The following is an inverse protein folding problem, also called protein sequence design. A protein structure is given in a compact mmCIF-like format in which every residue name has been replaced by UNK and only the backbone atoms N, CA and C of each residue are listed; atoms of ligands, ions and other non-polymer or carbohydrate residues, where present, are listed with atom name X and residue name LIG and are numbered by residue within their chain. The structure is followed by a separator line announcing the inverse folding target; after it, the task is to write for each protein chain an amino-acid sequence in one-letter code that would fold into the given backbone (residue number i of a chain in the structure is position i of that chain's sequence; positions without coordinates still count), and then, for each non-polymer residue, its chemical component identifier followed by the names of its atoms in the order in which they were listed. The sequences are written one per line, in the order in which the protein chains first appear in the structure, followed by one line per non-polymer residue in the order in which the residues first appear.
data_IF_216104105707
#
_entry.id   IF_216104105707
#
_cell.length_a   1.000
_cell.length_b   1.000
_cell.length_c   1.000
_cell.angle_alpha   90.00
_cell.angle_beta   90.00
_cell.angle_gamma   90.00
#
_symmetry.space_group_name_H-M   'P 1'
#
loop_
_entity.id
_entity.type
_entity.pdbx_description
1 polymer ?
#
# COMPACT_ATOMS: atom_id res chain seq x y z
N UNK A 1 -11.56 -14.81 14.69
CA UNK A 1 -11.99 -14.49 13.21
C UNK A 1 -11.66 -14.24 12.31
N UNK A 2 -11.73 -14.56 11.24
CA UNK A 2 -11.10 -14.08 9.94
C UNK A 2 -11.88 -13.11 9.70
N UNK A 3 -10.89 -11.39 9.72
CA UNK A 3 -11.50 -10.52 9.19
C UNK A 3 -11.87 -10.35 7.57
N UNK A 4 -12.75 -10.36 7.12
CA UNK A 4 -12.92 -10.22 5.58
C UNK A 4 -12.53 -8.72 5.31
N UNK A 5 -13.01 -8.45 4.28
CA UNK A 5 -12.57 -7.09 3.11
C UNK A 5 -14.04 -6.26 3.53
N UNK A 6 -15.04 -6.68 3.53
CA UNK A 6 -16.02 -5.80 3.99
C UNK A 6 -16.31 -5.17 5.33
N UNK A 7 -15.48 -6.18 6.15
CA UNK A 7 -15.30 -5.97 7.77
C UNK A 7 -14.81 -4.75 7.75
N UNK A 8 -13.67 -5.00 7.22
CA UNK A 8 -12.34 -3.71 7.20
C UNK A 8 -12.50 -2.76 6.90
N UNK A 9 -13.42 -2.99 5.68
CA UNK A 9 -13.70 -1.86 4.41
C UNK A 9 -14.52 -0.51 5.56
N UNK A 10 -15.83 -1.51 6.44
CA UNK A 10 -16.88 -0.86 7.27
C UNK A 10 -15.93 -0.20 8.66
N UNK A 11 -15.43 -0.70 8.94
CA UNK A 11 -14.28 -0.45 10.02
C UNK A 11 -13.30 1.00 10.02
N UNK A 12 -12.78 0.69 8.61
CA UNK A 12 -11.92 1.70 8.06
C UNK A 12 -12.49 3.11 7.95
N UNK A 13 -13.78 3.41 7.13
CA UNK A 13 -14.59 3.55 7.22
C UNK A 13 -15.62 4.58 8.67
N UNK A 14 -15.75 4.16 9.64
CA UNK A 14 -15.97 4.34 10.66
C UNK A 14 -14.93 5.15 11.42
N UNK A 15 -14.15 4.56 11.17
CA UNK A 15 -12.29 5.43 11.95
C UNK A 15 -11.98 6.76 11.57
N UNK A 16 -12.17 7.04 10.15
CA UNK A 16 -12.79 8.23 9.36
C UNK A 16 -13.91 8.74 9.56
N UNK A 17 -14.91 8.18 10.52
CA UNK A 17 -16.41 8.90 10.18
C UNK A 17 -16.94 9.39 8.85
N UNK A 18 -16.49 8.28 7.78
CA UNK A 18 -16.77 8.09 6.36
C UNK A 18 -18.30 7.93 5.78
N UNK A 19 -18.96 8.48 5.17
CA UNK A 19 -20.14 7.51 4.66
C UNK A 19 -19.94 7.01 3.30
N UNK A 20 -20.34 6.49 2.78
CA UNK A 20 -20.23 5.89 1.68
C UNK A 20 -20.21 6.62 0.66
N UNK A 21 -20.73 7.63 0.36
CA UNK A 21 -20.78 9.21 -0.20
C UNK A 21 -19.40 10.15 -0.34
N UNK A 22 -19.00 9.71 0.82
CA UNK A 22 -17.46 10.82 1.22
C UNK A 22 -16.41 9.96 0.41
N UNK A 23 -16.60 8.63 0.83
CA UNK A 23 -15.36 7.69 0.08
C UNK A 23 -15.63 7.85 -1.14
N UNK A 24 -16.60 7.81 -1.54
CA UNK A 24 -17.20 8.21 -3.88
C UNK A 24 -16.56 9.43 -3.63
N UNK A 25 -16.62 10.39 -3.41
CA UNK A 25 -16.12 12.01 -3.77
C UNK A 25 -14.89 11.83 -3.33
N UNK A 26 -14.28 11.52 -2.19
CA UNK A 26 -12.99 11.40 -2.13
C UNK A 26 -11.93 10.62 -3.39
N UNK A 27 -12.70 9.69 -3.71
CA UNK A 27 -12.28 9.03 -4.66
C UNK A 27 -12.18 9.28 -6.04
N UNK A 28 -13.15 9.76 -6.13
CA UNK A 28 -13.61 11.10 -7.52
C UNK A 28 -12.00 12.08 -7.75
N UNK A 29 -11.63 12.27 -6.61
CA UNK A 29 -10.75 13.39 -6.72
C UNK A 29 -9.23 13.00 -7.04
N UNK A 30 -8.83 11.51 -6.84
CA UNK A 30 -8.18 10.72 -7.35
C UNK A 30 -8.16 10.26 -8.75
N UNK A 31 -9.31 10.50 -9.40
CA UNK A 31 -9.62 10.20 -10.80
C UNK A 31 -8.16 10.94 -11.73
N UNK A 32 -8.22 11.90 -11.60
CA UNK A 32 -7.21 12.24 -12.63
C UNK A 32 -5.66 11.72 -12.46
N UNK A 33 -5.64 11.01 -11.11
CA UNK A 33 -4.49 10.76 -10.64
C UNK A 33 -4.01 9.04 -11.06
N UNK A 34 -5.04 8.28 -11.04
CA UNK A 34 -5.46 6.87 -10.91
C UNK A 34 -6.20 6.43 -12.22
N UNK A 35 -7.03 7.30 -12.91
CA UNK A 35 -7.93 7.16 -13.80
C UNK A 35 -9.17 6.24 -13.62
N UNK A 36 -9.02 5.67 -12.37
CA UNK A 36 -10.02 4.91 -11.99
C UNK A 36 -10.95 5.69 -11.16
N UNK A 37 -12.88 4.75 -11.40
CA UNK A 37 -13.84 5.67 -11.04
C UNK A 37 -14.38 4.21 -10.20
N UNK A 38 -14.48 4.83 -8.42
CA UNK A 38 -15.61 3.64 -7.98
C UNK A 38 -16.49 4.26 -7.83
N UNK A 39 -17.50 3.74 -8.24
CA UNK A 39 -19.04 4.47 -8.46
C UNK A 39 -19.99 3.95 -7.15
N UNK A 40 -20.91 4.61 -7.31
CA UNK A 40 -21.91 4.25 -5.86
C UNK A 40 -22.70 2.35 -5.73
N UNK A 41 -22.60 1.92 -6.91
CA UNK A 41 -23.09 0.41 -6.90
C UNK A 41 -21.97 -0.55 -6.45
N UNK A 42 -20.76 -0.29 -6.83
CA UNK A 42 -19.52 -0.25 -6.77
C UNK A 42 -19.26 -0.90 -5.09
N UNK A 43 -19.53 0.69 -4.71
CA UNK A 43 -19.18 0.52 -3.19
C UNK A 43 -20.43 0.19 -1.97
N UNK A 44 -21.53 0.28 -2.44
CA UNK A 44 -22.50 -0.64 -2.50
C UNK A 44 -22.33 -1.89 -2.27
N UNK A 45 -22.34 -2.49 -3.27
CA UNK A 45 -21.45 -4.11 -3.40
C UNK A 45 -20.39 -4.70 -1.94
N UNK A 46 -19.55 -4.07 -1.89
CA UNK A 46 -18.35 -4.20 -1.67
C UNK A 46 -18.30 -4.20 0.11
N UNK A 47 -19.23 -2.63 0.69
CA UNK A 47 -19.80 -2.91 2.07
C UNK A 47 -20.60 -4.14 1.92
N UNK A 48 -21.14 -4.54 1.26
CA UNK A 48 -22.14 -5.57 1.80
C UNK A 48 -21.71 -6.77 1.83
N UNK A 49 -20.38 -6.74 0.98
CA UNK A 49 -19.55 -8.75 0.89
C UNK A 49 -20.12 -9.06 -0.31
N UNK A 50 -21.11 -8.74 -1.27
CA UNK A 50 -21.59 -9.03 -2.72
C UNK A 50 -19.80 -9.41 -3.45
N UNK A 51 -19.28 -8.51 -3.31
CA UNK A 51 -18.04 -8.67 -4.41
C UNK A 51 -16.73 -7.90 -3.98
N UNK A 52 -15.64 -8.35 -4.04
CA UNK A 52 -14.38 -7.27 -3.78
C UNK A 52 -13.70 -6.36 -4.83
N UNK A 53 -13.52 -5.22 -4.43
CA UNK A 53 -12.65 -4.48 -5.40
C UNK A 53 -11.52 -5.25 -6.24
N UNK A 54 -11.40 -4.96 -7.51
CA UNK A 54 -9.89 -5.33 -8.30
C UNK A 54 -8.69 -4.75 -7.79
N UNK A 55 -7.59 -5.08 -7.90
CA UNK A 55 -6.38 -4.60 -7.47
C UNK A 55 -6.41 -2.67 -7.66
N UNK A 56 -6.85 -1.99 -9.32
CA UNK A 56 -6.80 -0.85 -9.08
C UNK A 56 -7.98 -0.05 -8.28
N UNK A 57 -8.95 -0.71 -8.17
CA UNK A 57 -10.01 -0.19 -7.28
C UNK A 57 -9.92 -0.12 -5.47
N UNK A 58 -9.25 -1.51 -5.68
CA UNK A 58 -8.77 -1.53 -4.15
C UNK A 58 -7.72 -0.47 -3.65
N UNK A 59 -6.42 -0.34 -4.77
CA UNK A 59 -6.10 0.78 -4.18
C UNK A 59 -6.19 2.20 -4.16
N UNK A 60 -7.32 2.71 -4.94
CA UNK A 60 -7.86 4.04 -4.25
C UNK A 60 -8.52 3.62 -3.14
N UNK A 61 -9.40 2.91 -2.83
CA UNK A 61 -9.78 2.51 -1.39
C UNK A 61 -9.20 2.83 -0.61
N UNK A 62 -8.07 2.37 -0.37
CA UNK A 62 -6.79 2.12 0.29
C UNK A 62 -6.14 3.32 0.42
N UNK A 63 -6.21 4.61 -0.62
CA UNK A 63 -5.36 5.63 -0.23
C UNK A 63 -6.40 6.58 0.30
N UNK A 64 -8.14 6.39 -0.21
CA UNK A 64 -8.80 7.18 0.48
C UNK A 64 -9.33 6.36 1.82
N UNK A 65 -9.06 6.01 2.25
CA UNK A 65 -9.17 5.62 3.60
C UNK A 65 -7.76 5.54 4.75
N UNK A 66 -6.74 5.50 3.90
CA UNK A 66 -5.51 5.90 4.53
C UNK A 66 -5.01 4.51 5.14
N UNK A 67 -5.19 3.26 4.44
CA UNK A 67 -5.22 2.14 5.39
C UNK A 67 -4.11 1.43 3.87
N UNK A 68 -3.43 0.44 4.65
CA UNK A 68 -2.74 -0.65 3.40
C UNK A 68 -3.71 -1.48 2.80
N UNK A 69 -3.23 -1.79 1.66
CA UNK A 69 -4.36 -2.91 0.39
C UNK A 69 -4.03 -3.95 1.21
N UNK A 70 -3.68 -4.50 1.89
CA UNK A 70 -3.83 -5.88 2.07
C UNK A 70 -3.83 -5.92 3.77
N UNK A 71 -3.99 -5.13 4.09
CA UNK A 71 -4.47 -5.24 5.63
C UNK A 71 -6.21 -5.01 5.34
N UNK A 72 -6.85 -4.01 4.32
CA UNK A 72 -7.92 -3.81 4.09
C UNK A 72 -8.66 -5.13 2.65
N UNK A 73 -7.80 -6.11 2.87
CA UNK A 73 -8.17 -7.49 1.91
C UNK A 73 -8.47 -8.33 3.32
N UNK A 74 -7.65 -7.96 4.45
CA UNK A 74 -7.72 -8.78 5.72
C UNK A 74 -6.65 -9.58 6.62
N UNK A 75 -5.79 -9.43 5.76
CA UNK A 75 -4.58 -10.33 5.50
C UNK A 75 -3.98 -9.51 7.42
N UNK A 76 -3.36 -10.28 7.63
CA UNK A 76 -2.80 -9.81 9.43
C UNK A 76 -1.49 -9.29 9.54
N UNK A 77 -1.59 -7.49 8.84
CA UNK A 77 -0.55 -6.94 8.35
C UNK A 77 -0.88 -5.64 9.20
N UNK A 78 0.50 -4.77 9.30
CA UNK A 78 -0.04 -2.86 9.49
C UNK A 78 -1.12 -2.31 8.81
N UNK A 79 -1.47 -1.28 9.60
CA UNK A 79 -3.24 -1.29 9.31
C UNK A 79 -2.58 -0.29 8.24
N UNK A 80 -2.11 0.76 8.44
CA UNK A 80 -1.12 2.24 8.00
C UNK A 80 -0.34 1.67 7.00
N UNK A 81 -0.63 2.86 5.80
CA UNK A 81 -0.50 2.84 4.75
C UNK A 81 0.42 3.19 4.36
N UNK A 82 1.98 2.92 3.98
CA UNK A 82 3.55 3.03 3.17
C UNK A 82 2.67 4.42 2.49
N UNK A 83 3.64 5.73 2.41
CA UNK A 83 3.16 6.69 1.28
C UNK A 83 3.56 6.70 0.11
N UNK A 84 3.12 7.05 -0.35
CA UNK A 84 3.46 6.58 -2.45
C UNK A 84 5.07 6.74 -2.33
N UNK A 85 5.52 7.90 -1.94
CA UNK A 85 6.71 8.52 -1.95
C UNK A 85 7.99 7.01 -1.27
N UNK A 86 7.36 6.94 -0.09
CA UNK A 86 7.93 5.61 0.71
C UNK A 86 7.81 4.15 -0.20
N UNK A 87 7.35 4.02 -0.78
CA UNK A 87 7.39 2.73 -1.89
C UNK A 87 8.33 2.47 -2.84
N UNK A 88 8.18 3.88 -3.32
CA UNK A 88 9.11 4.36 -4.63
C UNK A 88 10.56 4.34 -4.40
N UNK A 89 10.94 4.55 -2.77
CA UNK A 89 12.31 4.66 -2.63
C UNK A 89 12.94 3.14 -2.15
N UNK A 90 11.62 2.26 -1.14
CA UNK A 90 11.66 1.09 -0.68
C UNK A 90 12.31 0.09 -1.61
N UNK A 91 11.47 0.10 -3.28
CA UNK A 91 11.46 -0.53 -4.61
C UNK A 91 12.91 -0.81 -5.10
N UNK A 92 13.25 0.44 -4.84
CA UNK A 92 14.53 0.48 -5.08
C UNK A 92 16.06 0.27 -4.81
N UNK A 93 15.81 0.02 -3.24
CA UNK A 93 16.74 -0.46 -2.51
C UNK A 93 16.94 -1.99 -2.48
N UNK A 94 15.32 -2.89 -2.38
CA UNK A 94 15.01 -3.94 -2.11
C UNK A 94 15.54 -5.09 -3.20
N UNK A 95 14.65 -4.45 -4.43
CA UNK A 95 15.25 -5.02 -5.93
C UNK A 95 16.69 -5.14 -6.22
N UNK A 96 17.63 -4.39 -5.74
CA UNK A 96 18.88 -4.88 -5.75
C UNK A 96 19.31 -5.64 -5.03
N UNK A 97 18.99 -5.57 -3.25
CA UNK A 97 19.73 -6.33 -2.66
C UNK A 97 18.78 -7.55 -2.97
N UNK A 98 17.49 -8.13 -3.01
CA UNK A 98 16.95 -9.40 -3.27
C UNK A 98 17.82 -10.33 -4.45
N UNK A 99 18.31 -9.45 -5.70
CA UNK A 99 19.21 -9.86 -6.21
C UNK A 99 20.35 -10.69 -6.14
N UNK A 100 20.88 -9.85 -5.55
CA UNK A 100 22.44 -9.96 -5.03
C UNK A 100 22.34 -10.93 -3.89
N UNK A 101 21.31 -11.77 -3.45
CA UNK A 101 21.31 -12.92 -2.69
C UNK A 101 22.02 -14.38 -3.90
N UNK A 102 23.09 -14.62 -3.83
CA UNK A 102 23.37 -15.38 -4.96
C UNK A 102 24.97 -15.31 -5.76
N UNK A 103 24.54 -13.61 -6.09
CA UNK A 103 25.23 -13.31 -7.50
C UNK A 103 26.35 -12.44 -7.35
N UNK A 104 26.72 -12.10 -5.40
CA UNK A 104 28.33 -11.73 -5.62
C UNK A 104 28.78 -12.94 -4.33
N UNK A 105 30.36 -12.44 -4.70
CA UNK A 105 31.38 -13.42 -3.82
C UNK A 105 31.21 -12.72 -2.79
N UNK A 106 32.14 -13.44 -1.80
CA UNK A 106 32.24 -12.96 -0.53
C UNK A 106 33.44 -11.20 -0.50
N UNK A 107 34.43 -11.54 -1.49
CA UNK A 107 35.11 -10.88 -1.55
C UNK A 107 34.40 -9.28 -2.16
N UNK A 108 33.36 -9.48 -2.92
CA UNK A 108 32.38 -8.13 -3.70
C UNK A 108 31.60 -7.69 -2.28
N UNK A 109 30.97 -8.65 -1.51
CA UNK A 109 29.97 -8.00 -0.39
C UNK A 109 31.01 -7.25 0.50
N UNK A 110 32.58 -7.81 0.97
CA UNK A 110 33.34 -6.99 1.44
C UNK A 110 33.47 -5.62 0.86
N UNK A 111 33.86 -5.51 -0.08
CA UNK A 111 33.83 -4.11 -1.15
C UNK A 111 32.33 -3.28 -1.13
N UNK A 112 31.02 -3.77 -1.11
CA UNK A 112 29.92 -3.19 -0.78
C UNK A 112 29.54 -2.43 0.49
N UNK A 113 30.32 -3.30 1.83
CA UNK A 113 30.40 -3.34 3.13
C UNK A 113 31.20 -2.07 3.42
N UNK A 114 32.57 -2.01 2.83
CA UNK A 114 33.45 -0.93 3.30
C UNK A 114 33.02 0.08 2.19
N UNK A 115 32.52 0.86 1.32
CA UNK A 115 31.96 1.18 0.89
C UNK A 115 30.89 2.47 1.47
N UNK A 116 29.82 1.46 1.99
CA UNK A 116 28.91 2.08 2.60
C UNK A 116 29.06 2.58 3.78
N UNK A 117 30.46 2.35 4.62
CA UNK A 117 30.93 2.36 5.58
C UNK A 117 31.42 4.33 5.45
N UNK A 118 32.42 3.89 4.27
CA UNK A 118 32.73 4.84 3.49
C UNK A 118 31.74 6.67 3.59
N UNK A 119 30.52 6.26 2.92
CA UNK A 119 29.68 7.26 2.51
C UNK A 119 28.99 7.43 4.52
N UNK A 120 28.59 6.78 5.18
CA UNK A 120 28.44 7.08 6.35
C UNK A 120 29.46 7.95 7.35
N UNK A 121 30.43 7.75 7.12
CA UNK A 121 31.76 8.59 7.58
C UNK A 121 31.57 9.67 6.95
N UNK A 122 31.33 10.16 5.94
CA UNK A 122 31.84 11.51 4.92
C UNK A 122 30.15 12.03 5.46
N UNK A 123 29.61 11.68 6.02
CA UNK A 123 28.19 12.45 6.24
C UNK A 123 27.95 12.78 7.61
N UNK A 124 28.93 12.27 8.62
CA UNK A 124 29.44 12.62 9.93
C UNK A 124 30.39 14.03 9.41
#
# INVERSE_FOLDING_TARGET
MKTTFDTRLKSAMKDNNFKQIDVIEKAKKLYNETGVKVTKTDLSQYVNGKTEPGNKKLYVLAKVLNVSEAWLLGYDVPRDRTTDEERTKHNNFETIAAHLDGDLTEEEWEEVIQYANYIRNKRK
#
